data_IF_310113696726
#
_entry.id   IF_310113696726
#
_cell.length_a   1.000
_cell.length_b   1.000
_cell.length_c   1.000
_cell.angle_alpha   90.00
_cell.angle_beta   90.00
_cell.angle_gamma   90.00
#
_symmetry.space_group_name_H-M   'P 1'
#
loop_
_entity.id
_entity.type
_entity.pdbx_description
1 polymer ?
#
# COMPACT_ATOMS: atom_id res chain seq x y z
N UNK A 1 7.16 -1.30 5.82
CA UNK A 1 6.35 -1.94 6.05
C UNK A 1 6.27 -1.84 4.14
N UNK A 2 6.27 -2.67 3.41
CA UNK A 2 5.84 -3.39 2.00
C UNK A 2 3.94 -3.30 1.97
N UNK A 3 3.62 -1.96 1.19
CA UNK A 3 1.94 -1.95 1.10
C UNK A 3 1.92 -2.99 -0.64
N UNK A 4 0.84 -4.14 -0.04
CA UNK A 4 0.36 -4.32 -1.14
C UNK A 4 -1.17 -5.37 -0.52
N UNK A 5 -2.22 -6.03 -1.83
CA UNK A 5 -3.30 -5.74 -1.42
C UNK A 5 -3.92 -7.38 -0.55
N UNK A 6 -2.81 -8.66 -0.87
CA UNK A 6 -2.57 -9.55 0.07
C UNK A 6 -2.39 -9.69 1.40
N UNK A 7 -1.63 -8.67 1.79
CA UNK A 7 -1.19 -8.15 3.14
C UNK A 7 -2.14 -7.11 3.85
N UNK A 8 -2.74 -6.50 3.12
CA UNK A 8 -3.99 -5.86 3.74
C UNK A 8 -5.42 -6.80 3.92
N UNK A 9 -5.61 -7.68 2.74
CA UNK A 9 -6.51 -8.41 2.86
C UNK A 9 -6.37 -9.58 4.67
N UNK A 10 -4.92 -10.34 4.79
CA UNK A 10 -4.59 -10.91 5.39
C UNK A 10 -4.92 -9.97 6.98
N UNK A 11 -4.56 -8.82 6.98
CA UNK A 11 -4.47 -8.21 8.35
C UNK A 11 -6.00 -8.06 8.54
N UNK A 12 -7.22 -7.82 7.39
CA UNK A 12 -8.13 -7.53 7.75
C UNK A 12 -9.17 -8.41 8.26
N UNK A 13 -8.89 -9.59 7.47
CA UNK A 13 -9.48 -10.91 7.22
C UNK A 13 -9.53 -12.54 7.40
N UNK A 14 -8.06 -12.29 8.45
CA UNK A 14 -7.34 -13.83 8.84
C UNK A 14 -6.16 -13.87 7.79
N UNK A 15 -5.42 -14.74 7.95
CA UNK A 15 -3.85 -15.28 6.90
C UNK A 15 -4.45 -15.80 5.50
N UNK A 16 -5.91 -16.62 5.76
CA UNK A 16 -5.86 -17.34 4.64
C UNK A 16 -6.60 -16.18 3.34
N UNK A 17 -7.16 -14.78 3.64
CA UNK A 17 -7.88 -14.26 2.90
C UNK A 17 -6.56 -13.65 2.21
N UNK A 18 -6.68 -13.02 0.66
CA UNK A 18 -6.18 -12.68 -0.16
C UNK A 18 -6.76 -11.55 -1.24
N UNK A 19 -6.29 -10.93 -2.07
CA UNK A 19 -6.80 -9.86 -3.25
C UNK A 19 -7.61 -10.63 -3.71
N UNK A 20 -8.93 -9.99 -3.95
CA UNK A 20 -9.65 -10.63 -5.14
C UNK A 20 -9.25 -10.06 -6.60
N UNK A 21 -9.72 -10.96 -7.90
CA UNK A 21 -9.35 -10.71 -8.94
C UNK A 21 -9.82 -8.61 -9.32
N UNK A 22 -9.04 -8.83 -10.05
CA UNK A 22 -8.97 -6.95 -10.73
C UNK A 22 -10.78 -7.07 -11.01
N UNK A 23 -11.29 -7.45 -11.82
CA UNK A 23 -12.31 -7.32 -12.00
C UNK A 23 -13.99 -7.24 -10.91
N UNK A 24 -13.08 -7.62 -9.94
CA UNK A 24 -13.98 -7.24 -8.60
C UNK A 24 -13.72 -5.73 -8.13
N UNK A 25 -12.51 -5.17 -8.10
CA UNK A 25 -12.29 -3.67 -8.21
C UNK A 25 -12.96 -2.75 -8.77
N UNK A 26 -12.91 -3.67 -9.89
CA UNK A 26 -13.67 -2.47 -11.58
C UNK A 26 -15.13 -2.53 -11.09
N UNK A 27 -15.99 -3.78 -11.00
CA UNK A 27 -17.03 -3.84 -10.69
C UNK A 27 -17.60 -3.11 -9.73
N UNK A 28 -16.61 -3.31 -8.37
CA UNK A 28 -17.66 -3.04 -7.19
C UNK A 28 -17.42 -1.21 -6.84
N UNK A 29 -16.14 -1.49 -7.62
CA UNK A 29 -16.04 0.70 -7.16
C UNK A 29 -16.12 1.30 -8.01
N UNK A 30 -16.95 0.96 -9.27
CA UNK A 30 -17.40 1.64 -9.92
C UNK A 30 -18.89 2.02 -9.53
N UNK A 31 -19.35 1.51 -8.32
CA UNK A 31 -20.56 1.66 -7.76
C UNK A 31 -20.93 3.12 -7.64
N UNK A 32 -19.72 3.56 -6.49
CA UNK A 32 -19.71 4.89 -5.83
C UNK A 32 -21.13 4.67 -4.66
N UNK A 33 -20.68 3.41 -3.89
CA UNK A 33 -20.81 3.17 -2.78
C UNK A 33 -20.91 3.23 -1.66
N UNK A 34 -20.83 2.87 -0.49
CA UNK A 34 -19.87 2.48 0.88
C UNK A 34 -19.16 1.73 1.11
N UNK A 35 -19.35 0.51 0.08
CA UNK A 35 -18.22 -0.85 -0.31
C UNK A 35 -18.02 -0.85 -1.41
N UNK A 36 -18.32 0.19 -2.36
CA UNK A 36 -16.82 0.20 -3.29
C UNK A 36 -17.07 1.74 -4.08
N UNK A 37 -16.08 2.38 -3.70
CA UNK A 37 -15.68 3.96 -4.17
C UNK A 37 -14.43 4.25 -4.09
N UNK A 38 -13.73 5.65 -4.62
CA UNK A 38 -12.72 5.71 -4.25
C UNK A 38 -13.06 7.50 -3.76
N UNK A 39 -13.13 7.29 -2.71
CA UNK A 39 -13.56 8.21 -1.55
C UNK A 39 -14.42 9.10 -1.23
N UNK A 40 -14.68 9.60 -0.23
CA UNK A 40 -15.77 10.48 0.17
C UNK A 40 -15.77 11.71 0.01
N UNK A 41 -16.52 12.51 -0.64
CA UNK A 41 -16.64 13.83 -0.66
C UNK A 41 -17.70 14.90 -1.12
N UNK A 42 -18.11 15.73 -0.72
CA UNK A 42 -19.27 16.63 -1.01
C UNK A 42 -20.82 15.90 0.20
N UNK A 43 -20.46 14.96 0.69
CA UNK A 43 -21.01 14.19 1.38
C UNK A 43 -22.05 12.70 0.31
N UNK A 44 -20.88 12.59 -0.22
CA UNK A 44 -21.60 11.34 -1.45
C UNK A 44 -20.04 10.77 -1.74
N UNK A 45 -20.61 9.27 -2.12
CA UNK A 45 -19.16 8.21 -2.07
C UNK A 45 -18.98 8.78 -4.21
N UNK A 46 -17.66 9.02 -3.90
CA UNK A 46 -16.95 8.81 -5.47
C UNK A 46 -16.72 7.69 -6.19
N UNK A 47 -17.68 7.43 -7.30
CA UNK A 47 -17.12 6.60 -8.07
C UNK A 47 -15.81 6.55 -8.83
N UNK A 48 -15.23 5.47 -8.69
CA UNK A 48 -13.82 4.71 -9.62
C UNK A 48 -14.25 5.31 -10.97
N UNK A 49 -13.07 5.99 -11.66
CA UNK A 49 -12.60 5.71 -13.07
C UNK A 49 -12.02 4.01 -12.84
N UNK A 50 -12.35 3.36 -14.22
CA UNK A 50 -11.92 2.06 -14.23
C UNK A 50 -10.63 1.86 -14.06
N UNK A 51 -9.45 3.15 -14.68
CA UNK A 51 -7.61 3.48 -13.89
C UNK A 51 -7.45 3.02 -12.94
N UNK A 52 -8.44 3.58 -11.50
CA UNK A 52 -7.89 3.98 -10.29
C UNK A 52 -8.82 2.61 -9.54
N UNK A 53 -9.50 1.82 -10.21
CA UNK A 53 -10.72 1.11 -9.46
C UNK A 53 -9.71 -0.12 -8.63
N UNK A 54 -8.40 -0.16 -8.58
CA UNK A 54 -7.53 -0.77 -7.66
C UNK A 54 -6.97 0.26 -6.63
N UNK A 55 -7.29 1.58 -6.61
CA UNK A 55 -6.98 2.13 -5.35
C UNK A 55 -8.47 3.20 -4.71
N UNK A 56 -9.25 2.28 -5.13
CA UNK A 56 -10.90 2.32 -4.07
C UNK A 56 -11.13 1.39 -3.42
N UNK A 57 -12.07 0.69 -2.84
CA UNK A 57 -12.28 -0.07 -1.44
C UNK A 57 -11.58 -1.26 -2.06
N UNK A 58 -10.90 -1.66 -0.85
CA UNK A 58 -10.41 -3.11 -0.96
C UNK A 58 -11.65 -4.26 -1.20
N UNK A 59 -10.70 -4.95 -2.27
CA UNK A 59 -12.03 -6.23 -2.51
C UNK A 59 -10.97 -7.49 -2.40
N UNK A 60 -11.79 -7.99 -1.58
CA UNK A 60 -10.43 -9.71 -1.37
C UNK A 60 -11.72 -10.76 -1.23
N UNK A 61 -10.95 -11.82 -1.34
CA UNK A 61 -11.23 -13.26 -1.32
C UNK A 61 -10.75 -14.43 -0.21
N UNK A 62 -11.36 -15.36 -0.12
CA UNK A 62 -11.12 -16.49 0.93
C UNK A 62 -11.44 -15.28 2.35
N UNK A 63 -12.50 -14.88 2.32
CA UNK A 63 -12.43 -14.34 4.32
C UNK A 63 -13.19 -15.05 4.69
N UNK A 64 -12.31 -15.14 6.33
CA UNK A 64 -13.49 -15.55 7.11
C UNK A 64 -13.98 -14.63 7.94
N UNK A 65 -15.11 -14.99 8.38
CA UNK A 65 -15.60 -13.89 9.37
C UNK A 65 -15.08 -13.88 10.54
N UNK A 66 -14.82 -12.71 10.84
CA UNK A 66 -14.05 -12.47 11.85
C UNK A 66 -13.99 -10.98 12.44
N UNK A 67 -14.20 -10.90 13.90
CA UNK A 67 -14.52 -9.39 14.51
C UNK A 67 -12.92 -8.98 14.67
N UNK A 68 -12.66 -7.78 13.80
CA UNK A 68 -11.53 -7.32 13.43
C UNK A 68 -11.51 -6.35 14.44
N UNK A 69 -10.15 -6.24 14.98
CA UNK A 69 -10.39 -5.24 15.97
C UNK A 69 -10.95 -4.98 17.20
N UNK A 70 -11.79 -5.74 17.79
CA UNK A 70 -13.06 -5.91 18.40
C UNK A 70 -14.21 -5.06 17.88
N UNK A 71 -13.92 -4.91 16.65
CA UNK A 71 -15.36 -3.87 15.74
C UNK A 71 -15.99 -5.00 15.13
N UNK A 72 -17.20 -5.26 15.10
CA UNK A 72 -17.59 -6.21 14.39
C UNK A 72 -18.26 -5.50 12.77
N UNK A 73 -17.30 -4.90 11.66
CA UNK A 73 -17.73 -4.22 10.44
C UNK A 73 -18.80 -5.01 9.32
N UNK A 74 -19.44 -3.87 8.87
CA UNK A 74 -20.19 -4.78 7.78
C UNK A 74 -19.43 -5.51 6.98
N UNK A 75 -20.30 -6.26 6.22
CA UNK A 75 -19.36 -7.47 4.88
C UNK A 75 -20.46 -7.04 4.02
N UNK A 76 -19.88 -6.97 3.15
CA UNK A 76 -20.65 -7.71 1.39
C UNK A 76 -20.13 -8.84 0.82
N UNK A 77 -20.64 -9.45 0.38
CA UNK A 77 -20.71 -10.37 -0.47
C UNK A 77 -21.07 -10.15 -1.96
N UNK A 78 -20.47 -9.98 -3.14
CA UNK A 78 -20.95 -9.39 -4.54
C UNK A 78 -20.45 -10.88 -5.59
N UNK A 79 -21.36 -11.20 -6.07
CA UNK A 79 -20.99 -12.22 -6.82
C UNK A 79 -19.54 -11.81 -7.97
N UNK A 80 -18.73 -12.14 -8.37
CA UNK A 80 -17.72 -11.86 -9.60
C UNK A 80 -17.55 -13.02 -10.40
N UNK A 81 -16.99 -13.09 -11.50
CA UNK A 81 -16.25 -14.11 -12.61
C UNK A 81 -15.61 -15.22 -11.68
N UNK A 82 -16.18 -16.35 -11.37
CA UNK A 82 -15.65 -17.33 -10.91
C UNK A 82 -15.32 -17.49 -9.14
N UNK A 83 -15.14 -16.45 -8.81
CA UNK A 83 -15.02 -15.94 -7.18
C UNK A 83 -16.04 -14.98 -6.75
N UNK A 84 -16.11 -15.01 -5.62
CA UNK A 84 -17.22 -13.94 -4.41
C UNK A 84 -16.06 -12.56 -4.29
N UNK A 85 -16.55 -11.42 -4.39
CA UNK A 85 -16.03 -10.71 -3.82
C UNK A 85 -16.22 -10.14 -2.55
N UNK A 86 -15.40 -9.60 -2.04
CA UNK A 86 -16.04 -9.61 -0.37
C UNK A 86 -14.88 -8.02 -0.45
N UNK A 87 -16.05 -6.84 0.39
CA UNK A 87 -15.35 -6.01 0.88
C UNK A 87 -16.20 -5.73 2.25
N UNK A 88 -15.66 -4.35 3.26
CA UNK A 88 -15.81 -4.20 4.34
C UNK A 88 -15.99 -2.82 4.48
N UNK A 89 -17.14 -2.56 5.57
CA UNK A 89 -17.10 -0.98 5.88
C UNK A 89 -16.89 -1.31 7.22
N UNK A 90 -16.29 -0.57 7.72
CA UNK A 90 -16.01 -0.28 9.38
C UNK A 90 -17.07 1.15 10.25
N UNK A 91 -17.58 1.41 9.29
CA UNK A 91 -18.40 2.96 10.04
C UNK A 91 -17.38 3.86 11.22
N UNK A 92 -16.18 3.78 10.49
CA UNK A 92 -15.04 4.77 12.32
C UNK A 92 -15.30 6.07 11.67
N UNK A 93 -16.24 7.08 11.22
CA UNK A 93 -16.61 8.03 10.98
C UNK A 93 -15.21 8.67 9.54
N UNK A 94 -15.26 10.31 9.39
CA UNK A 94 -14.95 10.38 8.62
C UNK A 94 -13.23 10.75 8.91
N UNK A 95 -13.23 11.21 10.26
CA UNK A 95 -11.69 11.43 10.99
C UNK A 95 -11.06 10.68 10.78
N UNK A 96 -12.01 8.96 11.08
CA UNK A 96 -10.82 8.50 11.18
C UNK A 96 -10.42 7.42 9.57
N UNK A 97 -9.18 7.22 9.08
CA UNK A 97 -9.01 6.54 7.76
C UNK A 97 -9.82 5.17 8.17
N UNK A 98 -10.27 4.57 7.09
CA UNK A 98 -10.83 3.75 6.66
C UNK A 98 -10.14 2.74 6.14
N UNK A 99 -9.85 1.61 7.21
CA UNK A 99 -9.36 0.27 6.66
C UNK A 99 -9.30 -0.34 5.60
N UNK A 100 -10.55 -0.63 5.52
CA UNK A 100 -11.24 -1.10 3.85
C UNK A 100 -11.02 0.00 2.49
N UNK A 101 -10.15 0.97 2.45
CA UNK A 101 -9.69 1.88 1.65
C UNK A 101 -8.39 1.16 1.71
N UNK A 102 -7.92 0.54 -0.29
CA UNK A 102 -6.23 0.35 -0.73
C UNK A 102 -5.52 1.42 0.51
N UNK A 103 -4.54 1.02 1.18
CA UNK A 103 -3.41 1.91 1.62
C UNK A 103 -2.42 2.08 0.61
N UNK A 104 -2.66 3.87 0.86
CA UNK A 104 -1.41 5.02 0.26
C UNK A 104 0.05 3.92 0.15
N UNK A 105 0.67 3.91 -1.76
CA UNK A 105 1.83 3.56 -2.00
C UNK A 105 1.85 2.04 -2.15
N UNK A 106 0.21 1.83 -2.33
CA UNK A 106 -0.14 0.19 -3.21
C UNK A 106 0.29 0.12 -4.28
N UNK A 107 1.27 -0.82 -4.87
CA UNK A 107 0.89 -0.82 -6.17
C UNK A 107 0.15 -1.33 -7.27
N UNK A 108 -0.44 -0.47 -8.22
CA UNK A 108 -1.80 -0.46 -8.75
C UNK A 108 -1.10 -0.88 -10.31
N UNK A 109 0.12 -0.87 -10.60
CA UNK A 109 0.30 -1.49 -11.83
C UNK A 109 1.99 -1.39 -12.41
N UNK A 110 2.41 -1.37 -13.33
CA UNK A 110 3.93 -1.35 -13.64
C UNK A 110 4.15 -0.05 -13.43
N UNK A 111 5.03 0.27 -12.18
CA UNK A 111 6.12 1.81 -12.17
C UNK A 111 4.63 3.00 -11.49
N UNK A 112 3.64 2.03 -11.31
CA UNK A 112 2.32 3.01 -10.73
C UNK A 112 2.12 2.61 -9.12
N UNK A 113 1.52 3.68 -8.53
CA UNK A 113 1.52 3.58 -6.81
C UNK A 113 -0.10 3.67 -6.25
N UNK A 114 -0.86 3.69 -5.37
CA UNK A 114 -1.82 4.05 -5.19
C UNK A 114 -1.81 5.40 -4.52
N UNK A 115 -2.54 6.66 -5.02
CA UNK A 115 -2.24 7.83 -4.10
C UNK A 115 -3.27 8.78 -4.01
N UNK A 116 -4.55 9.25 -2.85
CA UNK A 116 -5.35 9.93 -2.80
C UNK A 116 -6.38 9.21 -4.00
N UNK A 117 -6.65 7.80 -3.91
CA UNK A 117 -7.72 7.16 -4.35
C UNK A 117 -7.43 7.03 -5.25
N UNK A 118 -5.87 7.08 -6.30
CA UNK A 118 -6.02 7.12 -7.59
C UNK A 118 -4.52 6.29 -8.06
N UNK A 119 -4.23 5.97 -9.19
CA UNK A 119 -3.45 4.89 -9.54
C UNK A 119 -2.84 5.70 -10.77
N UNK A 120 -1.67 6.46 -10.03
CA UNK A 120 -1.14 7.42 -10.50
C UNK A 120 0.53 6.65 -10.84
N UNK A 121 1.48 7.51 -11.59
CA UNK A 121 3.04 7.16 -11.95
C UNK A 121 3.64 7.31 -10.51
N UNK A 122 4.93 6.06 -10.02
CA UNK A 122 5.41 6.19 -9.32
C UNK A 122 6.65 7.72 -8.95
N UNK A 123 6.95 8.40 -10.24
CA UNK A 123 7.60 9.89 -10.09
C UNK A 123 6.65 10.54 -9.63
N UNK A 124 5.77 10.43 -8.82
CA UNK A 124 5.28 11.46 -8.17
C UNK A 124 5.55 11.43 -6.77
N UNK A 125 6.07 10.49 -6.30
CA UNK A 125 7.22 10.10 -4.97
C UNK A 125 8.03 11.59 -5.61
N UNK A 126 8.62 11.82 -6.31
CA UNK A 126 9.82 13.09 -6.69
C UNK A 126 10.94 12.23 -5.78
N UNK A 127 11.10 11.27 -6.17
CA UNK A 127 12.17 10.37 -5.36
C UNK A 127 13.66 9.79 -6.35
N UNK A 128 14.12 11.22 -5.90
CA UNK A 128 15.62 11.73 -6.96
C UNK A 128 16.68 10.45 -6.30
N UNK A 129 16.86 9.79 -6.35
CA UNK A 129 18.23 8.99 -5.20
C UNK A 129 18.52 7.90 -6.64
N UNK A 130 19.82 8.74 -7.22
CA UNK A 130 20.69 7.64 -8.15
C UNK A 130 21.67 7.06 -7.53
N UNK A 131 21.98 6.09 -6.85
CA UNK A 131 22.59 5.35 -5.89
C UNK A 131 23.65 5.12 -6.69
N UNK A 132 23.74 5.04 -7.75
CA UNK A 132 25.30 4.60 -8.68
C UNK A 132 25.77 6.16 -8.82
N UNK A 133 25.36 6.99 -8.05
CA UNK A 133 25.96 8.39 -8.59
C UNK A 133 25.96 8.99 -6.77
N UNK A 134 25.38 8.75 -6.20
CA UNK A 134 25.14 9.39 -4.61
C UNK A 134 25.77 8.74 -3.70
N UNK A 135 25.32 7.18 -3.79
CA UNK A 135 25.65 6.03 -2.97
C UNK A 135 27.08 5.08 -3.31
N UNK A 136 27.77 5.72 -4.80
CA UNK A 136 29.02 5.32 -5.21
C UNK A 136 28.60 3.89 -5.64
N UNK A 137 27.40 3.06 -5.75
CA UNK A 137 26.86 1.80 -5.83
C UNK A 137 27.56 1.01 -4.83
N UNK A 138 27.23 1.25 -3.56
CA UNK A 138 27.89 1.01 -2.16
C UNK A 138 27.12 1.07 -1.51
N UNK A 139 25.56 0.85 -1.58
CA UNK A 139 24.45 1.20 -0.30
C UNK A 139 22.99 1.09 -1.35
N UNK A 140 22.32 1.68 -0.34
CA UNK A 140 20.94 1.57 -0.80
C UNK A 140 20.46 2.76 -0.64
N UNK A 141 19.46 3.55 -1.13
CA UNK A 141 19.27 5.18 -0.35
C UNK A 141 17.49 4.65 -0.04
N UNK A 142 17.31 5.23 1.45
CA UNK A 142 16.50 5.59 2.30
C UNK A 142 15.20 6.11 1.86
N UNK A 143 13.83 6.26 2.58
CA UNK A 143 13.22 7.53 1.91
C UNK A 143 13.76 8.52 2.42
N UNK A 144 14.40 9.03 2.92
CA UNK A 144 14.77 10.66 3.03
C UNK A 144 15.81 11.11 2.29
N UNK A 145 15.97 9.80 1.13
CA UNK A 145 17.55 10.27 0.31
C UNK A 145 18.52 9.93 0.69
N UNK A 146 18.80 9.46 1.99
CA UNK A 146 20.14 9.00 2.59
C UNK A 146 20.84 7.80 2.40
N UNK A 147 21.92 7.88 1.87
CA UNK A 147 22.36 6.40 1.39
C UNK A 147 22.91 5.38 2.77
N UNK A 148 22.41 4.48 2.58
CA UNK A 148 22.80 3.16 3.56
C UNK A 148 23.76 2.07 3.15
N UNK A 149 25.04 2.75 3.61
CA UNK A 149 26.01 1.83 3.03
C UNK A 149 25.84 0.43 3.30
N UNK A 150 26.75 -0.05 2.19
CA UNK A 150 26.93 -1.66 2.77
C UNK A 150 28.01 -1.57 3.33
N UNK A 151 28.54 -2.44 4.35
CA UNK A 151 29.75 -3.14 4.84
C UNK A 151 30.88 -2.92 4.22
N UNK A 152 31.87 -2.22 4.76
CA UNK A 152 32.88 -2.21 4.49
C UNK A 152 33.27 -0.33 3.51
N UNK A 153 31.92 0.65 3.51
CA UNK A 153 31.91 1.66 3.32
C UNK A 153 31.13 3.03 4.21
N UNK A 154 31.46 3.90 4.12
CA UNK A 154 30.96 5.02 5.21
C UNK A 154 30.08 5.94 4.52
N UNK A 155 29.24 6.17 5.39
CA UNK A 155 27.89 6.95 5.36
C UNK A 155 28.89 8.34 5.01
N UNK A 156 28.10 9.74 4.18
CA UNK A 156 26.66 9.72 3.80
C UNK A 156 26.88 9.22 2.03
N UNK A 157 27.77 9.41 1.84
CA UNK A 157 27.95 8.71 0.00
C UNK A 157 28.29 7.64 -0.30
N UNK A 158 28.92 6.60 0.69
CA UNK A 158 29.51 5.29 0.52
C UNK A 158 30.60 5.46 -0.30
N UNK A 159 31.33 6.10 -0.23
CA UNK A 159 32.50 6.18 -0.88
C UNK A 159 34.15 6.16 -0.36
N UNK A 160 34.21 6.34 0.92
CA UNK A 160 34.93 5.69 2.41
C UNK A 160 34.70 4.87 2.70
N UNK A 161 36.11 3.91 3.46
CA UNK A 161 35.74 2.96 3.72
C UNK A 161 35.19 3.10 4.87
N UNK A 162 34.29 2.31 5.81
CA UNK A 162 33.61 2.12 6.66
C UNK A 162 32.61 1.00 7.39
N UNK A 163 31.94 1.53 8.13
CA UNK A 163 31.46 0.08 8.82
C UNK A 163 30.19 -0.20 8.51
N UNK A 164 29.75 0.44 7.03
CA UNK A 164 28.32 0.44 6.84
C UNK A 164 27.32 1.77 7.51
N UNK A 165 26.43 1.31 7.13
CA UNK A 165 25.03 2.45 7.97
C UNK A 165 24.22 3.58 7.46
N UNK A 166 23.81 4.30 7.84
CA UNK A 166 23.36 5.97 7.57
C UNK A 166 23.76 6.69 8.00
N UNK A 167 23.24 8.18 7.69
CA UNK A 167 23.45 9.28 8.79
C UNK A 167 22.05 9.20 9.72
N UNK A 168 20.97 8.23 9.13
CA UNK A 168 20.39 8.28 9.71
C UNK A 168 19.99 6.82 10.73
N UNK A 169 20.63 5.90 10.79
CA UNK A 169 20.78 5.08 11.75
C UNK A 169 22.42 5.07 11.83
N UNK A 170 22.91 4.27 13.21
CA UNK A 170 23.73 4.04 13.46
C UNK A 170 24.93 3.16 12.46
N UNK A 171 26.00 2.62 12.48
CA UNK A 171 27.14 1.40 11.95
C UNK A 171 26.19 0.08 11.56
N UNK A 172 26.55 -0.65 10.53
CA UNK A 172 25.31 -1.75 10.16
C UNK A 172 25.39 -2.81 11.28
N UNK A 173 26.37 -2.66 11.92
CA UNK A 173 26.80 -3.17 13.53
C UNK A 173 28.05 -3.67 13.75
N UNK A 174 28.73 -3.09 15.31
CA UNK A 174 29.64 -3.46 15.54
C UNK A 174 30.16 -5.02 16.09
N UNK A 175 30.19 -5.58 15.47
CA UNK A 175 30.67 -7.32 15.70
C UNK A 175 32.08 -7.26 16.63
N UNK A 176 31.66 -6.73 17.95
CA UNK A 176 33.10 -6.82 19.25
C UNK A 176 32.19 -6.78 20.06
#
# INVERSE_FOLDING_TARGET
MCQYYDAQCQVIFGSKAKAAPRDCFIDVNSKGDRFGNCGFSGNEYKKCATGNALCGKLQCENVQEMPVFGIVPAIIQTPGRGTKCWGVDFQLGSDVPDPGMVNEGTRCGVGKICRNFQCVNASVLNYDCDIQKKCHGHGVCNSNKNCHCDSGWAPPYCEATGYGGSVDSGPAYNGK
#
